data_IF_083904298520
#
_entry.id   IF_083904298520
#
_cell.length_a   1.000
_cell.length_b   1.000
_cell.length_c   1.000
_cell.angle_alpha   90.00
_cell.angle_beta   90.00
_cell.angle_gamma   90.00
#
_symmetry.space_group_name_H-M   'P 1'
#
loop_
_entity.id
_entity.type
_entity.pdbx_description
1 polymer ?
#
# COMPACT_ATOMS: atom_id res chain seq x y z
N UNK A 1 -6.27 -8.71 15.99
CA UNK A 1 -5.96 -7.67 14.76
C UNK A 1 -6.35 -8.66 13.51
N UNK A 2 -7.21 -8.41 12.89
CA UNK A 2 -7.75 -9.62 11.51
C UNK A 2 -7.82 -9.39 10.26
N UNK A 3 -7.04 -10.04 9.52
CA UNK A 3 -6.83 -9.45 7.78
C UNK A 3 -7.96 -10.27 7.19
N UNK A 4 -8.53 -9.44 6.46
CA UNK A 4 -10.14 -9.75 5.75
C UNK A 4 -9.64 -9.40 3.84
N UNK A 5 -9.71 -10.13 2.88
CA UNK A 5 -9.60 -9.98 1.78
C UNK A 5 -10.80 -9.01 1.18
N UNK A 6 -10.90 -8.43 0.25
CA UNK A 6 -11.54 -7.03 -0.03
C UNK A 6 -12.33 -7.89 -1.08
N UNK A 7 -13.40 -7.59 -1.26
CA UNK A 7 -14.46 -7.89 -2.42
C UNK A 7 -15.05 -6.60 -2.72
N UNK A 8 -15.89 -6.64 -4.17
CA UNK A 8 -16.62 -5.66 -4.94
C UNK A 8 -17.52 -5.42 -4.00
N UNK A 9 -18.46 -5.99 -2.83
CA UNK A 9 -19.07 -5.44 -1.92
C UNK A 9 -18.53 -4.19 -1.07
N UNK A 10 -17.48 -3.99 -0.55
CA UNK A 10 -16.32 -3.38 -0.10
C UNK A 10 -15.92 -2.34 -0.55
N UNK A 11 -16.07 -1.54 -2.06
CA UNK A 11 -15.74 -0.84 -2.91
C UNK A 11 -15.96 0.44 -2.36
N UNK A 12 -16.80 0.98 -1.82
CA UNK A 12 -16.61 2.44 -0.98
C UNK A 12 -16.26 2.59 0.08
N UNK A 13 -15.92 1.16 0.63
CA UNK A 13 -15.04 1.41 1.97
C UNK A 13 -13.75 1.52 1.62
N UNK A 14 -13.34 0.47 0.50
CA UNK A 14 -11.77 0.90 0.27
C UNK A 14 -11.49 2.23 -0.34
N UNK A 15 -12.25 2.58 -0.61
CA UNK A 15 -12.20 3.83 -1.38
C UNK A 15 -11.85 5.28 -0.06
N UNK A 16 -12.91 4.76 0.88
CA UNK A 16 -12.80 5.79 2.00
C UNK A 16 -11.12 5.53 2.53
N UNK A 17 -10.96 4.37 2.77
CA UNK A 17 -9.16 3.96 3.47
C UNK A 17 -8.30 4.63 2.86
N UNK A 18 -8.12 4.34 1.35
CA UNK A 18 -7.83 4.40 0.64
C UNK A 18 -7.14 6.05 0.42
N UNK A 19 -8.64 7.10 0.10
CA UNK A 19 -8.15 8.24 0.15
C UNK A 19 -7.56 8.78 1.71
N UNK A 20 -8.35 8.50 3.02
CA UNK A 20 -7.77 8.68 4.06
C UNK A 20 -6.51 8.99 4.43
N UNK A 21 -5.97 7.38 4.21
CA UNK A 21 -4.38 7.23 4.32
C UNK A 21 -3.56 8.03 3.74
N UNK A 22 -4.05 8.04 2.11
CA UNK A 22 -2.99 8.73 0.97
C UNK A 22 -3.21 9.86 1.73
N UNK A 23 -4.52 10.82 2.07
CA UNK A 23 -4.24 12.33 2.48
C UNK A 23 -3.51 12.15 3.57
N UNK A 24 -3.57 11.12 4.50
CA UNK A 24 -2.47 11.47 5.93
C UNK A 24 -1.09 11.64 5.52
N UNK A 25 -0.53 11.08 4.19
CA UNK A 25 0.66 10.27 4.13
C UNK A 25 1.04 11.82 3.09
N UNK A 26 0.42 12.43 1.87
CA UNK A 26 0.91 12.80 1.41
C UNK A 26 0.24 14.51 1.44
N UNK A 27 -0.75 14.68 2.02
CA UNK A 27 -1.51 16.07 2.11
C UNK A 27 -0.70 17.04 2.42
N UNK A 28 0.41 16.68 3.54
CA UNK A 28 1.49 17.98 4.21
C UNK A 28 2.27 18.21 3.19
N UNK A 29 2.77 17.74 1.77
CA UNK A 29 3.50 18.14 0.93
C UNK A 29 3.47 18.18 -0.09
N UNK A 30 1.86 17.80 -0.69
CA UNK A 30 1.00 18.41 -2.21
C UNK A 30 0.35 19.70 -1.94
N UNK A 31 -0.34 19.75 -3.18
CA UNK A 31 -1.37 20.95 -3.57
C UNK A 31 -2.46 20.08 -3.13
N UNK A 32 -3.58 21.18 -2.62
CA UNK A 32 -4.63 20.32 -2.39
C UNK A 32 -5.42 19.82 -4.21
N UNK A 33 -4.97 20.80 -4.76
CA UNK A 33 -5.59 20.51 -6.94
C UNK A 33 -4.76 19.09 -6.94
N UNK A 34 -3.46 18.86 -6.78
CA UNK A 34 -2.50 18.03 -7.13
C UNK A 34 -3.71 16.53 -6.30
N UNK A 35 -3.60 16.57 -5.02
CA UNK A 35 -4.23 15.57 -4.04
C UNK A 35 -5.68 15.27 -4.89
N UNK A 36 -6.50 16.51 -5.22
CA UNK A 36 -7.87 16.28 -5.90
C UNK A 36 -7.99 14.99 -7.54
N UNK A 37 -6.99 15.77 -8.01
CA UNK A 37 -6.38 15.13 -9.52
C UNK A 37 -6.15 13.58 -8.86
N UNK A 38 -5.38 13.55 -8.22
CA UNK A 38 -5.03 11.88 -7.96
C UNK A 38 -6.05 11.27 -7.57
N UNK A 39 -6.99 11.65 -6.68
CA UNK A 39 -8.25 10.65 -5.39
C UNK A 39 -8.78 10.41 -7.34
N UNK A 40 -9.40 11.49 -8.03
CA UNK A 40 -10.17 11.33 -9.16
C UNK A 40 -9.39 10.15 -10.21
N UNK A 41 -8.64 10.31 -10.22
CA UNK A 41 -8.18 9.57 -11.89
C UNK A 41 -7.32 8.05 -10.93
N UNK A 42 -7.03 8.25 -10.00
CA UNK A 42 -6.29 6.87 -9.37
C UNK A 42 -7.38 6.36 -8.21
N UNK A 43 -8.18 6.83 -7.38
CA UNK A 43 -8.70 6.23 -6.27
C UNK A 43 -10.14 6.83 -6.77
N UNK A 44 -10.62 6.51 -7.61
CA UNK A 44 -12.17 6.91 -7.97
C UNK A 44 -12.82 4.98 -7.46
N UNK A 45 -13.99 5.47 -7.96
CA UNK A 45 -14.68 4.07 -7.57
C UNK A 45 -14.54 2.98 -8.80
N UNK A 46 -14.79 3.83 -9.98
CA UNK A 46 -14.27 3.09 -11.10
C UNK A 46 -12.90 2.06 -11.09
N UNK A 47 -11.96 3.32 -10.93
CA UNK A 47 -10.37 2.84 -11.30
C UNK A 47 -9.78 1.87 -9.92
N UNK A 48 -10.88 1.38 -8.79
CA UNK A 48 -10.54 1.31 -7.62
C UNK A 48 -11.49 -0.88 -7.83
N UNK A 49 -12.42 -0.46 -8.48
CA UNK A 49 -13.30 -1.28 -9.51
C UNK A 49 -12.88 -2.54 -10.38
N UNK A 50 -12.12 -1.73 -11.30
CA UNK A 50 -11.41 -2.30 -12.04
C UNK A 50 -10.59 -2.82 -11.67
N UNK A 51 -9.24 -2.11 -10.38
CA UNK A 51 -8.11 -2.97 -9.83
C UNK A 51 -8.39 -4.23 -8.92
N UNK A 52 -9.96 -4.28 -8.13
CA UNK A 52 -10.25 -5.48 -7.67
C UNK A 52 -10.73 -6.75 -8.65
N UNK A 53 -11.17 -6.23 -9.60
CA UNK A 53 -11.17 -7.01 -10.82
C UNK A 53 -10.38 -7.99 -11.53
N UNK A 54 -9.03 -7.12 -11.06
CA UNK A 54 -7.74 -7.59 -12.11
C UNK A 54 -7.60 -9.25 -11.31
N UNK A 55 -7.49 -9.94 -12.23
CA UNK A 55 -6.74 -11.50 -11.80
C UNK A 55 -5.56 -11.45 -11.32
N UNK A 56 -4.31 -10.29 -11.05
CA UNK A 56 -3.31 -10.23 -10.45
C UNK A 56 -3.39 -9.37 -9.33
N UNK A 57 -4.27 -8.49 -9.30
CA UNK A 57 -4.28 -7.77 -7.97
C UNK A 57 -5.09 -8.53 -6.83
N UNK A 58 -5.07 -8.39 -5.55
CA UNK A 58 -5.33 -8.62 -4.25
C UNK A 58 -5.50 -7.33 -3.11
N UNK A 59 -6.67 -7.63 -3.22
CA UNK A 59 -6.49 -6.24 -1.57
C UNK A 59 -7.23 -6.78 -0.56
N UNK A 60 -6.20 -6.09 0.62
CA UNK A 60 -6.75 -6.80 2.12
C UNK A 60 -6.99 -5.34 3.36
N UNK A 61 -8.27 -5.48 3.99
CA UNK A 61 -8.44 -4.89 5.15
C UNK A 61 -7.60 -5.08 6.52
N UNK A 62 -7.22 -4.76 7.23
CA UNK A 62 -6.42 -5.16 8.51
C UNK A 62 -7.78 -4.43 9.80
N UNK A 63 -8.76 -4.67 10.57
CA UNK A 63 -9.35 -4.14 11.51
C UNK A 63 -8.08 -4.61 12.79
N UNK A 64 -8.39 -3.71 13.89
CA UNK A 64 -7.57 -3.78 15.07
C UNK A 64 -9.16 -3.98 15.97
N UNK A 65 -9.53 -5.09 16.39
CA UNK A 65 -10.55 -4.93 17.27
C UNK A 65 -12.05 -4.71 16.61
N UNK A 66 -13.07 -3.89 16.55
CA UNK A 66 -13.87 -4.01 15.05
C UNK A 66 -13.45 -2.36 14.52
N UNK A 67 -12.39 -2.44 14.31
CA UNK A 67 -12.32 -0.41 13.34
C UNK A 67 -11.37 -0.95 12.27
N UNK A 68 -11.81 -0.32 11.26
CA UNK A 68 -10.90 -0.48 10.21
C UNK A 68 -9.52 0.31 10.16
N UNK A 69 -8.31 -0.25 10.11
CA UNK A 69 -6.99 0.77 10.36
C UNK A 69 -5.74 0.54 9.12
N UNK A 70 -6.32 0.01 8.41
CA UNK A 70 -5.71 0.13 7.19
C UNK A 70 -6.17 -1.02 6.05
N UNK A 71 -4.75 -1.18 5.00
CA UNK A 71 -5.26 -2.22 3.74
C UNK A 71 -3.48 -2.09 3.49
N UNK A 72 -4.13 -3.21 2.38
CA UNK A 72 -3.10 -3.39 1.44
C UNK A 72 -3.47 -3.57 -0.09
N UNK A 73 -2.37 -3.60 -1.06
CA UNK A 73 -2.19 -4.01 -2.46
C UNK A 73 -1.52 -5.07 -2.68
N UNK A 74 -1.51 -6.27 -3.24
CA UNK A 74 -0.94 -7.06 -3.71
C UNK A 74 -1.53 -7.17 -4.77
N UNK A 75 0.36 -6.96 -5.71
CA UNK A 75 0.21 -7.39 -7.34
C UNK A 75 1.29 -8.67 -7.42
N UNK A 76 0.20 -9.87 -7.67
CA UNK A 76 1.38 -11.04 -8.11
C UNK A 76 1.27 -11.51 -9.52
N UNK A 77 2.27 -11.60 -9.81
CA UNK A 77 2.36 -12.29 -11.63
C UNK A 77 3.82 -13.01 -11.79
N UNK A 78 4.65 -12.51 -12.04
CA UNK A 78 6.28 -13.17 -12.15
C UNK A 78 6.97 -12.47 -10.83
N UNK A 79 6.76 -11.19 -10.08
CA UNK A 79 7.16 -11.19 -8.97
C UNK A 79 5.92 -11.01 -8.04
N UNK A 80 6.48 -10.93 -6.48
CA UNK A 80 5.03 -10.41 -5.67
C UNK A 80 5.90 -9.00 -5.48
N UNK A 81 4.79 -8.10 -5.60
CA UNK A 81 4.59 -6.72 -5.26
C UNK A 81 3.69 -6.50 -4.21
N UNK A 82 4.20 -5.64 -3.46
CA UNK A 82 3.43 -4.89 -2.57
C UNK A 82 3.26 -3.73 -2.79
N UNK A 83 2.16 -3.26 -3.59
CA UNK A 83 1.92 -1.66 -4.38
C UNK A 83 1.53 -0.53 -3.41
N UNK A 84 0.67 -1.14 -2.54
CA UNK A 84 0.23 -0.22 -1.18
C UNK A 84 0.17 -1.32 0.18
N UNK A 85 0.63 -0.49 0.98
CA UNK A 85 0.38 -0.73 2.53
C UNK A 85 0.13 0.66 3.36
N UNK A 86 -0.81 0.77 3.69
CA UNK A 86 -1.24 2.20 4.40
C UNK A 86 -1.64 1.32 5.26
N UNK A 87 -1.18 2.83 6.89
CA UNK A 87 -1.75 2.41 7.96
C UNK A 87 -2.75 3.79 8.41
N UNK A 88 -3.57 4.15 9.03
CA UNK A 88 -4.26 5.21 9.46
C UNK A 88 -3.07 5.50 10.90
N UNK A 89 -3.13 6.65 10.74
CA UNK A 89 -2.15 7.57 11.74
C UNK A 89 -2.12 7.09 13.37
N UNK A 90 -3.57 7.17 13.67
CA UNK A 90 -3.65 6.87 14.86
C UNK A 90 -3.52 5.14 15.75
N UNK A 91 -3.44 4.57 14.34
CA UNK A 91 -3.30 2.70 14.83
C UNK A 91 -1.63 2.88 14.48
N UNK A 92 -1.01 3.61 13.88
CA UNK A 92 0.72 3.41 14.47
C UNK A 92 1.41 3.06 15.15
N UNK A 93 2.63 2.25 15.06
CA UNK A 93 3.24 2.09 16.52
C UNK A 93 2.29 0.75 17.35
N UNK A 94 1.58 0.20 17.02
CA UNK A 94 1.00 -0.79 17.34
C UNK A 94 1.16 -2.08 17.17
N UNK A 95 2.16 -2.06 16.02
CA UNK A 95 2.46 -3.54 15.04
C UNK A 95 1.66 -4.10 13.78
N UNK A 96 0.80 -2.92 13.93
CA UNK A 96 -0.65 -3.26 12.43
C UNK A 96 0.42 -3.09 11.12
N UNK A 97 1.60 -3.01 10.80
CA UNK A 97 1.92 -2.74 9.63
C UNK A 97 2.94 -3.86 9.75
N UNK A 98 3.50 -4.40 10.36
CA UNK A 98 4.45 -5.98 11.00
C UNK A 98 3.70 -6.93 10.55
N UNK A 99 2.47 -6.77 11.29
CA UNK A 99 1.17 -7.64 11.17
C UNK A 99 0.44 -8.53 9.87
N UNK A 100 0.43 -6.68 8.70
CA UNK A 100 0.62 -6.80 7.05
C UNK A 100 1.65 -7.87 6.43
N UNK A 101 2.91 -7.00 6.84
CA UNK A 101 4.07 -7.14 6.41
C UNK A 101 4.08 -8.80 6.39
N UNK A 102 4.03 -9.33 7.99
CA UNK A 102 4.10 -11.00 8.03
C UNK A 102 3.15 -12.08 6.97
N UNK A 103 2.41 -11.40 6.89
CA UNK A 103 1.24 -12.11 5.72
C UNK A 103 1.42 -11.59 4.22
N UNK A 104 2.07 -10.59 3.95
CA UNK A 104 2.73 -10.78 2.83
C UNK A 104 3.85 -11.92 2.42
N UNK A 105 4.72 -12.02 3.67
CA UNK A 105 5.84 -12.55 3.61
C UNK A 105 5.29 -13.93 3.23
N UNK A 106 4.41 -14.36 4.36
CA UNK A 106 3.75 -16.10 4.04
C UNK A 106 3.25 -15.94 2.86
N UNK A 107 2.38 -15.08 2.23
CA UNK A 107 1.57 -15.82 0.68
C UNK A 107 2.97 -15.52 0.32
N UNK A 108 4.01 -14.69 -0.29
CA UNK A 108 4.97 -14.92 -1.11
C UNK A 108 5.80 -16.13 -0.74
N UNK A 109 5.83 -16.40 -0.11
CA UNK A 109 7.05 -17.80 0.23
C UNK A 109 5.56 -19.34 -0.27
N UNK A 110 4.33 -19.32 0.32
CA UNK A 110 3.74 -20.27 0.19
C UNK A 110 3.42 -20.36 -1.55
N UNK A 111 3.61 -19.19 -2.15
CA UNK A 111 3.29 -19.29 -3.72
C UNK A 111 4.46 -19.56 -4.18
N UNK A 112 6.24 -19.95 -3.28
CA UNK A 112 7.43 -19.86 -4.07
C UNK A 112 8.02 -19.25 -4.62
N UNK A 113 7.75 -18.14 -3.99
CA UNK A 113 8.64 -16.81 -4.24
C UNK A 113 9.93 -16.06 -4.04
N UNK A 114 10.85 -16.21 -4.13
CA UNK A 114 12.34 -15.94 -3.10
C UNK A 114 12.45 -14.97 -2.90
N UNK A 115 11.49 -13.75 -2.99
CA UNK A 115 11.72 -12.38 -2.73
C UNK A 115 10.29 -11.68 -2.74
N UNK A 116 10.51 -10.68 -2.23
CA UNK A 116 8.84 -9.63 -2.71
C UNK A 116 9.28 -8.35 -2.35
N UNK A 117 9.18 -7.22 -3.61
CA UNK A 117 9.20 -5.91 -3.57
C UNK A 117 8.23 -4.81 -3.09
N UNK A 118 8.62 -3.65 -3.11
CA UNK A 118 7.85 -2.04 -2.65
C UNK A 118 8.51 -1.11 -3.21
N UNK A 119 7.52 -0.13 -3.84
CA UNK A 119 8.04 1.27 -4.45
C UNK A 119 8.03 1.96 -2.95
N UNK A 120 8.58 2.68 -2.17
CA UNK A 120 8.23 3.60 -1.27
C UNK A 120 8.64 5.36 -1.38
N UNK A 121 7.46 5.98 -1.26
CA UNK A 121 7.75 7.81 -1.61
C UNK A 121 9.37 8.20 -0.74
N UNK A 122 10.37 8.72 -1.57
CA UNK A 122 11.27 9.09 -0.82
C UNK A 122 11.71 9.93 0.51
N UNK A 123 10.28 10.84 0.51
CA UNK A 123 10.20 11.38 2.01
C UNK A 123 9.34 10.42 2.91
N UNK A 124 8.83 9.54 2.52
CA UNK A 124 8.21 9.08 3.91
C UNK A 124 9.01 8.17 4.89
N UNK A 125 9.99 8.99 5.33
CA UNK A 125 11.36 8.19 5.91
C UNK A 125 10.71 7.45 6.96
N UNK A 126 9.88 7.51 7.70
CA UNK A 126 9.07 6.62 8.51
C UNK A 126 8.70 5.16 8.40
N UNK A 127 8.05 4.92 6.82
CA UNK A 127 7.89 3.78 6.19
C UNK A 127 9.33 3.00 5.62
N UNK A 128 10.53 4.03 5.17
CA UNK A 128 11.76 3.89 4.90
C UNK A 128 12.44 3.41 6.13
N UNK A 129 12.54 3.10 6.91
CA UNK A 129 12.97 3.17 8.56
C UNK A 129 12.11 1.60 8.82
N UNK A 130 11.09 1.54 8.55
CA UNK A 130 10.40 0.15 8.78
C UNK A 130 10.67 -0.84 7.98
N UNK A 131 10.93 -0.73 6.24
CA UNK A 131 11.08 -1.38 5.61
C UNK A 131 12.79 -1.78 5.95
N UNK A 132 13.48 -1.09 6.11
CA UNK A 132 14.61 -0.93 6.85
C UNK A 132 14.90 -2.29 7.92
N UNK A 133 14.25 -1.97 8.98
CA UNK A 133 14.39 -3.08 10.03
C UNK A 133 13.61 -4.23 9.72
N UNK A 134 12.92 -4.48 8.88
CA UNK A 134 12.48 -5.68 8.43
C UNK A 134 13.39 -6.39 7.29
N UNK A 135 14.82 -5.71 7.07
CA UNK A 135 15.72 -6.03 6.02
C UNK A 135 15.57 -6.19 4.52
N UNK A 136 14.53 -5.27 4.46
CA UNK A 136 14.32 -4.61 2.79
C UNK A 136 16.18 -3.89 2.78
N UNK A 137 16.37 -4.46 1.45
CA UNK A 137 17.40 -3.15 0.23
C UNK A 137 17.00 -2.85 -0.46
N UNK A 138 17.33 -1.48 -0.74
CA UNK A 138 17.28 -0.70 -2.10
C UNK A 138 18.05 -0.69 -3.04
N UNK A 139 17.51 -1.77 -4.04
CA UNK A 139 17.48 -1.36 -5.47
C UNK A 139 17.40 -0.32 -6.60
N UNK A 140 16.81 0.67 -6.77
CA UNK A 140 16.32 1.43 -7.46
C UNK A 140 15.69 1.98 -7.07
N UNK A 141 14.83 2.72 -7.90
CA UNK A 141 13.99 3.75 -7.78
C UNK A 141 13.10 4.37 -9.61
N UNK A 142 12.82 4.48 -9.51
CA UNK A 142 11.22 5.29 -10.10
C UNK A 142 10.40 6.39 -10.10
N UNK A 143 10.28 7.06 -11.28
CA UNK A 143 9.34 8.28 -10.91
C UNK A 143 7.74 7.92 -10.71
N UNK A 144 6.97 8.40 -9.96
CA UNK A 144 5.63 8.62 -10.27
C UNK A 144 5.09 10.22 -10.22
N UNK A 145 3.41 10.17 -10.78
CA UNK A 145 2.85 11.74 -10.85
C UNK A 145 1.59 11.65 -9.72
N UNK A 146 1.86 13.12 -8.70
CA UNK A 146 1.21 12.89 -7.72
C UNK A 146 0.40 14.16 -8.64
N UNK A 147 -0.82 14.15 -9.60
CA UNK A 147 -1.43 15.35 -9.99
C UNK A 147 -0.35 15.67 -11.06
N UNK A 148 0.42 16.84 -11.18
CA UNK A 148 0.71 18.00 -11.86
C UNK A 148 2.47 17.61 -11.15
N UNK A 149 2.24 17.17 -10.03
CA UNK A 149 4.21 17.01 -9.41
C UNK A 149 4.57 15.39 -9.82
N UNK A 150 5.53 15.69 -10.24
CA UNK A 150 6.59 14.45 -10.50
C UNK A 150 7.59 14.25 -9.57
N UNK A 151 7.17 12.77 -8.75
CA UNK A 151 7.91 12.17 -7.47
C UNK A 151 8.37 11.22 -7.51
N UNK A 152 9.18 10.20 -6.80
CA UNK A 152 10.21 10.02 -6.93
C UNK A 152 9.79 8.72 -5.34
N UNK A 153 9.74 7.55 -5.97
CA UNK A 153 9.76 6.21 -5.23
C UNK A 153 11.39 5.47 -4.95
N UNK A 154 11.39 5.21 -3.75
CA UNK A 154 12.91 4.27 -4.11
C UNK A 154 12.42 2.73 -3.73
N UNK A 155 13.15 2.12 -4.71
CA UNK A 155 12.86 0.64 -4.79
C UNK A 155 13.03 -0.69 -3.62
N UNK A 156 12.45 -1.17 -3.30
CA UNK A 156 13.27 -2.36 -1.52
C UNK A 156 12.74 -3.65 -2.06
N UNK A 157 13.58 -4.55 -1.96
CA UNK A 157 13.33 -6.06 -2.25
C UNK A 157 13.81 -6.72 -1.05
N UNK A 158 13.16 -7.59 -0.68
CA UNK A 158 13.47 -8.53 0.99
C UNK A 158 13.44 -10.25 0.21
N UNK A 159 14.71 -10.08 0.29
CA UNK A 159 15.06 -11.57 -0.38
C UNK A 159 14.92 -12.86 0.70
N UNK A 160 14.88 -14.19 0.70
CA UNK A 160 14.09 -14.98 1.61
C UNK A 160 15.10 -16.04 1.54
#
# INVERSE_FOLDING_TARGET
MRIVQVGLSELSLLQEISKNTFEETFAAFNTKEDMTHYFEHNLSLDQLALELQSPTSSFYFIYVEEELSGYMKLNISETFEIERIYILNKFQGIGVGKTLMNFAFDQSKSLGFNSLWLGVWEHNTRAISFYKSLGFISYGEHDFLLGSDLQRDILYRKSF
#
